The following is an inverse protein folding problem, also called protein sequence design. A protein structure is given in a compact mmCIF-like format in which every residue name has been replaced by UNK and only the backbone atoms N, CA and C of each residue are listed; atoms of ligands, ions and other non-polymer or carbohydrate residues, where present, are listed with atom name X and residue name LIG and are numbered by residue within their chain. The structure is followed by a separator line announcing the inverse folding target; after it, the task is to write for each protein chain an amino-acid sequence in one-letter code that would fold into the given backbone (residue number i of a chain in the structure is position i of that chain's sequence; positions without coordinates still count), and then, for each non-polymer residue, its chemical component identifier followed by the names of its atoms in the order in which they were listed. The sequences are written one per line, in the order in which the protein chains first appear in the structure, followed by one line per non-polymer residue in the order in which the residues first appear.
data_IF_979339646382
#
_entry.id   IF_979339646382
#
_cell.length_a   1.000
_cell.length_b   1.000
_cell.length_c   1.000
_cell.angle_alpha   90.00
_cell.angle_beta   90.00
_cell.angle_gamma   90.00
#
_symmetry.space_group_name_H-M   'P 1'
#
loop_
_entity.id
_entity.type
_entity.pdbx_description
1 polymer ?
#
# COMPACT_ATOMS: atom_id res chain seq x y z
N UNK A 1 -36.17 21.12 -19.67
CA UNK A 1 -35.83 20.31 -18.78
C UNK A 1 -34.30 19.91 -19.36
N UNK A 2 -33.72 20.55 -18.12
CA UNK A 2 -31.95 20.13 -18.09
C UNK A 2 -31.61 19.19 -16.98
N UNK A 3 -31.13 18.56 -17.79
CA UNK A 3 -30.66 17.31 -17.00
C UNK A 3 -29.45 17.79 -16.45
N UNK A 4 -29.59 18.00 -14.85
CA UNK A 4 -28.13 18.50 -13.89
C UNK A 4 -27.50 17.08 -13.63
N UNK A 5 -26.85 16.83 -14.16
CA UNK A 5 -25.74 15.48 -13.86
C UNK A 5 -25.14 15.83 -12.49
N UNK A 6 -25.38 15.35 -11.10
CA UNK A 6 -24.39 15.29 -9.90
C UNK A 6 -23.44 14.70 -10.50
N UNK A 7 -22.34 15.16 -10.65
CA UNK A 7 -21.07 14.32 -10.65
C UNK A 7 -20.50 14.25 -8.99
N UNK A 8 -20.68 13.19 -8.18
CA UNK A 8 -20.34 12.48 -7.01
C UNK A 8 -18.61 12.21 -8.14
N UNK A 9 -18.25 13.06 -7.12
CA UNK A 9 -16.40 13.15 -7.44
C UNK A 9 -16.46 11.76 -6.18
N UNK A 10 -15.91 11.02 -6.47
CA UNK A 10 -15.19 9.44 -5.77
C UNK A 10 -13.69 9.95 -5.74
N UNK A 11 -13.44 10.91 -4.50
CA UNK A 11 -12.34 11.43 -4.15
C UNK A 11 -11.74 9.80 -3.57
N UNK A 12 -11.03 9.25 -4.35
CA UNK A 12 -9.95 7.94 -4.29
C UNK A 12 -8.57 8.82 -3.39
N UNK A 13 -9.03 8.69 -1.88
CA UNK A 13 -7.76 8.90 -0.92
C UNK A 13 -6.95 7.80 -1.35
N UNK A 14 -6.24 8.35 -2.07
CA UNK A 14 -4.47 7.26 -2.50
C UNK A 14 -3.65 7.63 -0.88
N UNK A 15 -3.96 6.43 -0.17
CA UNK A 15 -3.37 6.29 0.61
C UNK A 15 -2.10 5.35 0.73
N UNK A 16 -1.45 6.09 -0.09
CA UNK A 16 -0.12 5.46 -0.46
C UNK A 16 0.71 4.68 1.00
N UNK A 17 1.04 3.41 0.57
CA UNK A 17 1.37 2.74 1.39
C UNK A 17 3.08 3.13 2.04
N UNK A 18 2.98 4.41 2.56
CA UNK A 18 4.68 4.60 3.15
C UNK A 18 4.28 3.30 3.97
N UNK A 19 5.17 2.42 4.32
CA UNK A 19 5.72 1.17 5.50
C UNK A 19 5.60 2.37 6.78
N UNK A 20 4.17 2.68 7.31
CA UNK A 20 4.47 3.29 8.71
C UNK A 20 4.91 2.30 9.40
N UNK A 21 5.67 2.26 9.95
CA UNK A 21 6.04 1.54 11.43
C UNK A 21 5.72 2.29 12.85
N UNK A 22 4.86 1.06 12.96
CA UNK A 22 4.14 0.91 14.62
C UNK A 22 4.65 -0.15 15.01
N UNK A 23 4.94 -0.16 16.46
CA UNK A 23 5.19 -1.55 16.77
C UNK A 23 3.88 -2.50 17.57
N UNK A 24 4.36 -3.44 17.54
CA UNK A 24 4.36 -5.38 17.79
C UNK A 24 3.02 -5.61 18.25
N UNK A 25 2.53 -6.95 17.81
CA UNK A 25 2.60 -8.29 18.46
C UNK A 25 1.64 -8.91 18.13
N UNK A 26 1.67 -10.25 17.62
CA UNK A 26 1.97 -11.50 18.02
C UNK A 26 0.68 -12.72 17.06
N UNK A 27 0.76 -13.31 16.73
CA UNK A 27 1.42 -15.25 16.47
C UNK A 27 0.47 -16.06 15.87
N UNK A 28 1.04 -16.82 15.33
CA UNK A 28 1.51 -18.32 14.84
C UNK A 28 0.54 -18.98 13.58
N UNK A 29 0.38 -20.17 13.08
CA UNK A 29 1.70 -20.44 12.66
C UNK A 29 1.61 -21.53 11.30
N UNK A 30 2.35 -22.14 10.11
CA UNK A 30 2.60 -23.54 10.56
C UNK A 30 1.84 -23.62 8.36
N UNK A 31 3.36 -24.29 7.98
CA UNK A 31 3.71 -25.17 6.78
C UNK A 31 3.23 -25.55 6.41
N UNK A 32 3.56 -26.54 5.02
CA UNK A 32 4.90 -26.58 4.51
C UNK A 32 5.35 -26.90 2.99
N UNK A 33 5.63 -26.79 1.74
CA UNK A 33 6.45 -27.63 1.38
C UNK A 33 7.63 -27.11 0.22
N UNK A 34 8.68 -28.10 0.24
CA UNK A 34 9.95 -27.70 -0.59
C UNK A 34 10.01 -27.78 -1.80
N UNK A 35 10.27 -27.04 -2.62
CA UNK A 35 11.21 -27.39 -4.16
C UNK A 35 12.53 -26.34 -4.37
N UNK A 36 13.44 -27.01 -3.85
CA UNK A 36 14.50 -26.46 -4.26
C UNK A 36 15.10 -25.93 -5.71
N UNK A 37 15.67 -25.23 -5.60
CA UNK A 37 16.08 -24.27 -6.98
C UNK A 37 17.06 -23.34 -6.61
N UNK A 38 18.64 -24.08 -6.67
CA UNK A 38 20.07 -23.51 -6.66
C UNK A 38 19.63 -22.76 -7.46
N UNK A 39 19.93 -20.85 -7.07
CA UNK A 39 20.34 -19.78 -7.92
C UNK A 39 21.56 -19.67 -7.40
N UNK A 40 22.36 -19.76 -8.26
CA UNK A 40 24.17 -18.93 -8.02
C UNK A 40 24.31 -17.56 -8.36
N UNK A 41 24.28 -17.16 -7.19
CA UNK A 41 25.09 -15.71 -6.93
C UNK A 41 26.43 -15.56 -8.02
N UNK A 42 26.06 -14.85 -8.48
CA UNK A 42 27.33 -14.32 -9.40
C UNK A 42 28.49 -13.61 -8.84
N UNK A 43 29.57 -14.55 -9.11
CA UNK A 43 30.99 -14.30 -8.20
C UNK A 43 31.69 -12.78 -8.66
N UNK A 44 32.29 -11.97 -7.76
CA UNK A 44 32.64 -10.65 -8.15
C UNK A 44 33.37 -11.14 -8.81
N UNK A 45 33.33 -10.13 -10.15
CA UNK A 45 34.53 -9.62 -10.94
C UNK A 45 34.51 -8.24 -10.58
N UNK A 46 36.36 -8.24 -10.26
CA UNK A 46 37.34 -6.88 -9.95
C UNK A 46 37.06 -6.10 -11.21
N UNK A 47 36.65 -5.13 -11.04
CA UNK A 47 36.57 -4.19 -11.57
C UNK A 47 37.99 -3.33 -12.52
N UNK A 48 38.46 -3.92 -13.99
CA UNK A 48 39.65 -3.33 -14.40
C UNK A 48 39.39 -1.93 -14.41
N UNK A 49 40.18 -1.42 -13.70
CA UNK A 49 40.13 0.30 -14.01
C UNK A 49 40.88 0.59 -15.01
N UNK A 50 39.44 1.45 -16.21
CA UNK A 50 40.04 2.29 -16.88
C UNK A 50 38.67 3.16 -17.51
N UNK A 51 39.10 4.23 -17.69
CA UNK A 51 38.46 5.50 -17.94
C UNK A 51 36.79 5.62 -17.38
N UNK A 52 37.16 6.27 -16.39
CA UNK A 52 36.23 7.66 -15.89
C UNK A 52 37.10 8.65 -15.10
N UNK A 53 37.43 9.72 -16.37
CA UNK A 53 37.28 11.23 -15.70
C UNK A 53 36.46 11.51 -15.30
N UNK A 54 35.80 11.50 -13.94
CA UNK A 54 35.13 12.18 -12.95
C UNK A 54 35.85 13.41 -12.33
N UNK A 55 35.33 14.24 -12.40
CA UNK A 55 35.50 15.61 -11.77
C UNK A 55 35.80 15.62 -10.43
N UNK A 56 37.05 15.72 -9.97
CA UNK A 56 37.35 15.10 -8.20
C UNK A 56 37.27 16.58 -7.26
N UNK A 57 36.26 16.89 -7.51
CA UNK A 57 36.47 18.40 -6.54
C UNK A 57 34.76 17.86 -5.61
N UNK A 58 34.16 17.00 -6.02
CA UNK A 58 32.71 16.91 -4.81
C UNK A 58 33.02 15.67 -3.66
N UNK A 59 33.42 16.90 -2.43
CA UNK A 59 34.05 16.28 -1.13
C UNK A 59 32.63 15.41 -1.10
N UNK A 60 33.03 13.84 -0.03
CA UNK A 60 32.07 13.05 0.01
C UNK A 60 31.36 13.20 1.18
N UNK A 61 29.48 12.90 0.54
CA UNK A 61 28.72 13.63 1.51
C UNK A 61 28.48 12.53 3.22
N UNK A 62 28.86 13.48 4.33
CA UNK A 62 28.80 12.88 5.46
C UNK A 62 27.45 12.66 5.81
N UNK A 63 27.12 11.24 5.72
CA UNK A 63 25.59 11.02 6.66
C UNK A 63 25.93 10.31 8.07
N UNK A 64 27.12 10.93 8.86
CA UNK A 64 27.23 10.33 10.09
C UNK A 64 26.29 10.55 11.40
N UNK A 65 25.95 11.78 10.78
CA UNK A 65 24.47 12.36 11.84
C UNK A 65 22.91 11.61 11.59
N UNK A 66 23.04 10.55 10.59
CA UNK A 66 21.78 10.24 10.20
C UNK A 66 21.46 8.76 11.22
N UNK A 67 20.39 8.59 11.58
CA UNK A 67 20.25 7.46 12.52
C UNK A 67 20.39 6.10 11.63
N UNK A 68 19.87 6.32 10.67
CA UNK A 68 20.67 5.40 9.14
C UNK A 68 20.63 5.63 7.83
N UNK A 69 21.10 4.58 7.03
CA UNK A 69 20.97 5.39 5.69
C UNK A 69 20.80 3.85 4.73
N UNK A 70 19.18 3.96 3.96
CA UNK A 70 19.30 2.83 3.07
C UNK A 70 20.71 2.89 1.98
N UNK A 71 21.33 1.95 2.04
CA UNK A 71 22.04 1.66 1.25
C UNK A 71 22.03 1.22 -0.30
N UNK A 72 20.97 0.73 -0.25
CA UNK A 72 20.45 -0.04 -1.10
C UNK A 72 18.89 -0.73 -0.97
N UNK A 73 17.99 -0.05 -2.07
CA UNK A 73 16.81 -0.83 -1.91
C UNK A 73 16.01 -1.24 -3.41
N UNK A 74 15.52 -2.52 -3.53
CA UNK A 74 15.48 -2.89 -4.78
C UNK A 74 13.89 -3.76 -4.29
N UNK A 75 12.78 -2.72 -5.46
CA UNK A 75 11.41 -3.39 -5.56
C UNK A 75 11.43 -3.52 -6.68
N UNK A 76 10.48 -4.92 -6.90
CA UNK A 76 10.12 -5.52 -7.95
C UNK A 76 8.57 -6.53 -7.90
N UNK A 77 8.09 -5.27 -9.27
CA UNK A 77 6.39 -6.35 -8.72
C UNK A 77 6.15 -6.82 -9.93
N UNK A 78 5.98 -8.38 -9.98
CA UNK A 78 6.00 -8.93 -11.28
C UNK A 78 4.34 -9.11 -11.47
N UNK A 79 3.76 -9.14 -12.20
CA UNK A 79 2.46 -9.43 -12.60
C UNK A 79 1.92 -10.22 -13.74
N UNK A 80 1.16 -11.23 -13.76
CA UNK A 80 0.04 -12.27 -14.26
C UNK A 80 -0.76 -12.27 -15.12
N UNK A 81 -0.95 -12.67 -16.18
CA UNK A 81 -2.32 -12.45 -17.02
C UNK A 81 -3.71 -12.29 -16.38
N UNK A 82 -3.76 -13.17 -15.46
CA UNK A 82 -5.13 -13.54 -14.54
C UNK A 82 -5.13 -12.38 -13.23
N UNK A 83 -4.12 -11.46 -13.27
CA UNK A 83 -3.91 -10.54 -12.10
C UNK A 83 -3.39 -10.56 -10.86
N UNK A 84 -2.94 -11.95 -10.95
CA UNK A 84 -2.33 -12.44 -9.57
C UNK A 84 -0.62 -11.98 -9.73
N UNK A 85 0.23 -12.11 -8.79
CA UNK A 85 1.46 -11.77 -8.70
C UNK A 85 2.21 -11.70 -7.83
N UNK A 86 3.44 -10.80 -7.63
CA UNK A 86 4.61 -11.03 -6.49
C UNK A 86 4.98 -9.59 -6.57
N UNK A 87 5.38 -9.05 -5.30
CA UNK A 87 5.75 -7.64 -4.75
C UNK A 87 7.01 -8.33 -4.17
N UNK A 88 8.13 -8.16 -4.02
CA UNK A 88 9.32 -8.61 -4.04
C UNK A 88 10.14 -7.11 -3.28
N UNK A 89 10.54 -6.70 -2.29
CA UNK A 89 11.42 -6.32 -1.41
C UNK A 89 13.11 -6.40 -0.61
N UNK A 90 13.75 -6.09 -1.37
CA UNK A 90 15.43 -6.16 -1.00
C UNK A 90 15.84 -5.27 -0.77
N UNK A 91 16.01 -5.13 0.32
CA UNK A 91 16.85 -3.52 1.20
C UNK A 91 18.06 -3.95 2.04
N UNK A 92 19.27 -2.81 1.97
CA UNK A 92 20.08 -2.99 2.63
C UNK A 92 20.63 -1.74 3.73
N UNK A 93 20.64 -1.56 4.58
CA UNK A 93 20.93 -0.56 5.80
C UNK A 93 21.37 -0.34 6.44
N UNK A 94 22.41 0.55 6.73
CA UNK A 94 23.58 0.56 7.73
C UNK A 94 22.20 1.47 8.58
N UNK A 95 22.62 1.30 9.92
CA UNK A 95 22.10 1.35 11.14
C UNK A 95 23.43 2.54 12.21
N UNK A 96 23.03 3.44 12.04
CA UNK A 96 23.95 4.45 12.88
C UNK A 96 24.25 4.89 14.12
N UNK A 97 22.49 5.10 14.90
CA UNK A 97 21.98 4.85 16.07
C UNK A 97 21.13 4.33 16.63
N UNK A 98 20.79 4.38 18.30
CA UNK A 98 20.08 3.58 18.42
C UNK A 98 18.78 4.03 18.50
N UNK A 99 18.51 4.98 17.55
CA UNK A 99 17.48 5.89 17.36
C UNK A 99 16.89 4.94 16.12
N UNK A 100 18.14 4.79 15.39
CA UNK A 100 17.74 3.43 13.90
C UNK A 100 17.54 2.80 14.45
N UNK A 101 18.29 2.06 15.82
CA UNK A 101 17.96 0.39 16.09
C UNK A 101 16.57 0.59 16.07
N UNK A 102 15.93 1.55 17.12
CA UNK A 102 14.61 1.67 17.32
C UNK A 102 13.25 1.60 16.32
N UNK A 103 14.13 2.23 15.04
CA UNK A 103 13.44 2.25 13.90
C UNK A 103 13.23 0.97 13.08
N UNK A 104 14.71 0.33 13.24
CA UNK A 104 14.47 -0.71 12.38
C UNK A 104 14.91 -2.20 13.22
N UNK A 105 14.99 -1.95 14.76
CA UNK A 105 14.61 -3.27 15.20
C UNK A 105 13.62 -4.47 14.79
N UNK A 106 12.34 -3.72 14.42
CA UNK A 106 11.03 -4.79 14.59
C UNK A 106 10.59 -4.20 12.71
N UNK A 107 10.61 -5.51 11.98
CA UNK A 107 9.85 -5.16 10.51
C UNK A 107 8.56 -5.42 10.73
N UNK A 108 7.63 -4.77 9.98
CA UNK A 108 6.12 -4.91 9.37
C UNK A 108 5.70 -4.92 8.54
N UNK A 109 4.97 -6.13 7.92
CA UNK A 109 4.37 -6.12 6.84
C UNK A 109 3.09 -6.53 6.69
N UNK A 110 1.99 -5.58 6.49
CA UNK A 110 0.72 -5.75 6.31
C UNK A 110 -0.27 -6.70 4.59
N UNK A 111 -0.59 -7.72 5.19
CA UNK A 111 -1.38 -8.38 4.00
C UNK A 111 -2.50 -8.62 4.12
N UNK A 112 -3.08 -8.84 3.49
CA UNK A 112 -4.56 -9.56 2.93
C UNK A 112 -5.04 -11.14 3.11
N UNK A 113 -5.01 -11.63 4.07
CA UNK A 113 -4.56 -12.89 4.06
C UNK A 113 -6.07 -14.12 2.83
N UNK A 114 -7.16 -13.77 2.39
CA UNK A 114 -8.06 -14.06 1.51
C UNK A 114 -7.34 -13.68 -0.03
N UNK A 115 -6.42 -13.06 -0.06
CA UNK A 115 -5.60 -12.93 -1.58
C UNK A 115 -4.10 -12.76 -1.61
N UNK A 116 -3.67 -12.75 -0.56
CA UNK A 116 -2.28 -12.73 -0.31
C UNK A 116 -1.54 -13.18 1.04
N UNK A 117 -0.28 -13.67 0.43
CA UNK A 117 0.57 -14.39 1.64
C UNK A 117 1.84 -13.56 1.60
N UNK A 118 2.81 -13.66 2.71
CA UNK A 118 4.08 -12.73 3.00
C UNK A 118 4.99 -13.93 3.00
N UNK A 119 5.71 -13.76 2.40
CA UNK A 119 7.25 -14.90 2.17
C UNK A 119 8.47 -14.04 2.40
N UNK A 120 9.43 -14.74 3.71
CA UNK A 120 10.17 -14.09 4.12
C UNK A 120 11.28 -14.63 4.03
N UNK A 121 12.32 -14.55 2.86
CA UNK A 121 13.80 -15.69 2.53
C UNK A 121 14.46 -15.00 3.16
N UNK A 122 14.45 -14.13 3.70
CA UNK A 122 15.90 -13.72 4.72
C UNK A 122 15.52 -12.30 6.07
N UNK A 123 15.94 -11.86 6.81
CA UNK A 123 16.25 -10.78 7.58
C UNK A 123 17.59 -11.35 8.25
N UNK A 124 18.73 -10.70 8.20
CA UNK A 124 19.41 -10.98 8.97
C UNK A 124 20.47 -9.62 9.01
N UNK A 125 21.11 -9.55 9.62
CA UNK A 125 22.34 -8.37 10.63
C UNK A 125 23.70 -8.73 9.97
N UNK A 126 24.62 -8.08 9.67
CA UNK A 126 25.90 -7.74 8.98
C UNK A 126 26.53 -7.14 10.43
N UNK A 127 27.15 -7.99 11.31
CA UNK A 127 27.88 -6.95 11.83
C UNK A 127 29.18 -6.96 11.69
N UNK A 128 29.54 -5.85 12.58
CA UNK A 128 30.71 -5.22 12.70
C UNK A 128 32.01 -6.28 12.55
N UNK A 129 32.18 -7.45 12.87
CA UNK A 129 33.14 -8.44 13.18
C UNK A 129 32.73 -9.21 11.89
N UNK A 130 32.13 -8.94 10.88
CA UNK A 130 32.13 -9.95 9.59
C UNK A 130 30.75 -10.79 9.72
N UNK A 131 30.37 -11.22 11.03
CA UNK A 131 29.53 -11.88 11.44
C UNK A 131 28.40 -12.28 10.79
N UNK A 132 27.41 -12.96 10.75
CA UNK A 132 26.08 -12.87 10.13
C UNK A 132 24.76 -13.46 10.80
N UNK A 133 24.08 -12.60 11.44
CA UNK A 133 22.73 -13.19 12.43
C UNK A 133 22.06 -13.03 11.82
N UNK A 134 20.63 -14.38 11.38
CA UNK A 134 19.61 -14.37 10.69
C UNK A 134 18.45 -14.44 11.89
N UNK A 135 17.27 -13.91 11.29
CA UNK A 135 15.88 -13.87 12.21
C UNK A 135 15.32 -15.56 11.94
N UNK A 136 15.25 -16.25 12.86
CA UNK A 136 15.01 -17.64 12.54
C UNK A 136 13.09 -17.57 12.71
N UNK A 137 12.70 -18.49 12.66
CA UNK A 137 11.00 -18.94 12.68
C UNK A 137 10.62 -18.10 14.11
N UNK A 138 11.17 -18.37 14.61
CA UNK A 138 10.78 -17.66 16.24
C UNK A 138 10.76 -15.90 16.09
N UNK A 139 11.39 -15.69 15.45
CA UNK A 139 11.24 -14.34 15.14
C UNK A 139 10.23 -13.25 14.57
N UNK A 140 9.56 -14.46 13.67
CA UNK A 140 8.22 -13.84 13.27
C UNK A 140 6.80 -14.05 13.61
N UNK A 141 6.09 -13.48 13.76
CA UNK A 141 4.51 -13.31 14.15
C UNK A 141 3.73 -12.66 13.22
N UNK A 142 3.09 -13.32 12.97
CA UNK A 142 1.64 -13.25 12.16
C UNK A 142 0.33 -13.00 13.07
N UNK A 143 0.21 -11.14 12.51
CA UNK A 143 -0.96 -11.12 14.09
C UNK A 143 -2.13 -10.65 13.41
N UNK A 144 -3.08 -10.17 13.67
CA UNK A 144 -4.79 -9.85 13.48
C UNK A 144 -4.24 -8.37 13.18
N UNK A 145 -4.56 -7.46 12.55
CA UNK A 145 -4.67 -5.99 12.89
C UNK A 145 -5.39 -5.31 14.74
N UNK A 146 -4.39 -3.83 14.62
CA UNK A 146 -5.65 -3.90 16.25
C UNK A 146 -6.61 -3.51 15.24
N UNK A 147 -6.93 -2.69 14.33
CA UNK A 147 -8.62 -2.59 14.18
C UNK A 147 -9.60 -3.61 14.27
N UNK A 148 -9.31 -4.67 14.64
CA UNK A 148 -10.40 -5.70 14.92
C UNK A 148 -11.00 -5.43 15.93
N UNK A 149 -10.27 -4.47 17.13
CA UNK A 149 -10.69 -4.50 18.47
C UNK A 149 -12.34 -3.49 18.36
N UNK A 150 -12.45 -3.22 17.51
CA UNK A 150 -13.21 -1.74 17.00
C UNK A 150 -13.97 -2.38 15.88
N UNK A 151 -13.47 -3.29 15.37
CA UNK A 151 -14.47 -4.00 14.18
C UNK A 151 -14.73 -5.24 13.78
N UNK A 152 -14.64 -6.53 15.02
CA UNK A 152 -13.85 -7.89 14.53
C UNK A 152 -14.52 -8.59 13.59
N UNK A 153 -15.67 -7.96 12.66
CA UNK A 153 -16.50 -8.94 11.91
C UNK A 153 -15.50 -8.95 10.86
N UNK A 154 -14.82 -7.75 10.39
CA UNK A 154 -14.75 -7.33 8.90
C UNK A 154 -13.43 -7.02 8.32
N UNK A 155 -12.43 -7.81 8.62
CA UNK A 155 -10.81 -7.55 8.40
C UNK A 155 -10.24 -9.44 8.09
N UNK A 156 -9.89 -9.39 7.16
CA UNK A 156 -9.06 -10.26 6.63
C UNK A 156 -7.48 -9.80 6.69
N UNK A 157 -7.48 -8.97 7.09
CA UNK A 157 -5.92 -7.87 7.15
C UNK A 157 -5.11 -8.29 8.49
N UNK A 158 -3.95 -9.02 7.54
CA UNK A 158 -2.57 -9.54 8.66
C UNK A 158 -1.92 -8.57 8.89
N UNK A 159 -0.70 -8.91 9.71
CA UNK A 159 0.93 -8.12 9.77
C UNK A 159 1.34 -9.33 9.91
N UNK A 160 2.52 -9.23 9.12
CA UNK A 160 3.75 -10.15 10.14
C UNK A 160 4.71 -9.10 10.66
N UNK A 161 5.06 -9.29 11.82
CA UNK A 161 5.99 -8.55 12.99
C UNK A 161 7.39 -9.60 12.69
N UNK A 162 8.75 -8.91 12.26
CA UNK A 162 9.51 -9.85 12.41
C UNK A 162 10.81 -8.85 13.30
N UNK A 163 10.96 -9.52 14.11
CA UNK A 163 12.29 -8.97 15.31
C UNK A 163 13.27 -9.42 14.40
N UNK A 164 14.23 -7.97 14.36
CA UNK A 164 15.23 -7.99 14.05
C UNK A 164 16.65 -8.37 14.99
N UNK A 165 17.09 -9.21 14.77
CA UNK A 165 18.34 -10.24 15.79
C UNK A 165 19.25 -8.94 16.17
N UNK A 166 19.36 -8.44 17.41
CA UNK A 166 20.76 -8.22 17.84
C UNK A 166 21.53 -7.06 16.59
N UNK A 167 20.07 -6.46 16.39
CA UNK A 167 21.12 -5.06 16.18
C UNK A 167 21.43 -4.02 16.68
N UNK A 168 22.07 -3.31 16.44
CA UNK A 168 23.31 -2.14 17.03
C UNK A 168 23.53 -1.15 15.98
N UNK A 169 23.72 -0.02 16.81
CA UNK A 169 24.45 0.80 15.99
C UNK A 169 25.72 0.68 15.09
N UNK A 170 26.12 0.61 14.24
CA UNK A 170 27.32 0.44 13.35
C UNK A 170 26.95 -0.54 12.42
N UNK A 171 25.89 -1.28 12.18
CA UNK A 171 25.51 -2.61 11.48
C UNK A 171 24.91 -2.53 10.69
N UNK A 172 24.22 -3.46 9.82
CA UNK A 172 23.53 -3.79 8.54
C UNK A 172 22.11 -4.46 8.72
N UNK A 173 21.43 -4.36 8.42
CA UNK A 173 20.39 -5.04 8.38
C UNK A 173 20.44 -5.03 7.08
N UNK A 174 20.03 -6.09 6.26
CA UNK A 174 19.65 -6.86 5.24
C UNK A 174 18.35 -7.64 5.01
N UNK A 175 17.46 -7.44 4.30
CA UNK A 175 16.06 -8.42 4.53
C UNK A 175 15.63 -8.55 2.76
N UNK A 176 14.67 -9.29 2.33
CA UNK A 176 14.18 -9.64 1.57
C UNK A 176 12.90 -10.12 2.08
N UNK A 177 11.66 -9.30 1.50
CA UNK A 177 10.48 -9.71 1.82
C UNK A 177 9.49 -9.75 0.83
N UNK A 178 8.70 -10.69 0.04
CA UNK A 178 7.79 -10.82 -0.50
C UNK A 178 6.14 -11.32 -0.33
N UNK A 179 5.58 -10.11 -0.74
CA UNK A 179 3.97 -10.35 -0.80
C UNK A 179 3.78 -11.20 -2.11
N UNK A 180 3.09 -12.66 -2.31
CA UNK A 180 2.36 -12.96 -3.39
C UNK A 180 1.10 -12.69 -3.43
N UNK A 181 0.50 -12.71 -4.37
CA UNK A 181 -0.97 -12.44 -4.83
C UNK A 181 -1.49 -13.46 -5.39
N UNK A 182 -1.96 -14.58 -4.26
CA UNK A 182 -2.54 -15.71 -5.10
C UNK A 182 -3.79 -15.54 -5.67
N UNK A 183 -4.37 -14.45 -5.32
CA UNK A 183 -6.19 -14.17 -6.16
C UNK A 183 -6.10 -13.12 -6.13
N UNK A 184 -6.36 -12.40 -7.41
CA UNK A 184 -6.66 -11.01 -8.54
C UNK A 184 -7.61 -10.53 -7.49
N UNK A 185 -7.82 -9.45 -7.09
CA UNK A 185 -8.83 -8.28 -6.51
C UNK A 185 -9.60 -8.03 -7.83
N UNK A 186 -9.82 -8.30 -8.78
CA UNK A 186 -10.10 -8.22 -10.13
C UNK A 186 -9.63 -9.14 -11.12
N UNK A 187 -10.62 -10.14 -11.63
CA UNK A 187 -10.50 -11.03 -12.40
C UNK A 187 -9.70 -10.55 -13.52
N UNK A 188 -8.34 -10.74 -13.94
CA UNK A 188 -7.98 -10.63 -14.96
C UNK A 188 -6.95 -8.79 -15.28
N UNK A 189 -7.07 -8.58 -13.98
CA UNK A 189 -6.68 -7.13 -14.04
C UNK A 189 -5.65 -6.59 -13.13
N UNK A 190 -4.78 -5.75 -12.97
CA UNK A 190 -3.85 -5.66 -11.52
C UNK A 190 -3.64 -4.53 -12.02
N UNK A 191 -3.24 -3.90 -10.97
CA UNK A 191 -2.63 -2.15 -10.58
C UNK A 191 -1.76 -1.71 -9.87
N UNK A 192 -0.92 -0.71 -9.79
CA UNK A 192 -0.30 -0.62 -8.59
C UNK A 192 0.34 0.62 -8.70
N UNK A 193 0.97 1.49 -7.64
CA UNK A 193 1.08 2.82 -7.36
C UNK A 193 2.50 2.76 -6.57
N UNK A 194 3.90 3.39 -7.34
CA UNK A 194 4.59 3.65 -6.50
C UNK A 194 5.42 4.77 -6.04
N UNK A 195 5.97 4.70 -4.93
CA UNK A 195 6.57 6.15 -4.66
C UNK A 195 8.07 5.86 -3.90
N UNK A 196 8.71 6.91 -4.35
CA UNK A 196 10.21 7.03 -4.15
C UNK A 196 10.48 7.38 -2.59
N UNK A 197 11.10 6.59 -1.81
CA UNK A 197 11.78 7.64 -0.37
C UNK A 197 12.28 8.61 -0.63
N UNK A 198 11.35 9.66 -0.40
CA UNK A 198 11.80 11.39 -0.50
C UNK A 198 12.12 11.96 1.01
N UNK A 199 12.07 11.02 1.83
CA UNK A 199 12.20 11.38 3.56
C UNK A 199 13.60 11.36 3.92
N UNK A 200 13.93 9.91 4.02
CA UNK A 200 15.16 9.38 4.36
C UNK A 200 16.37 9.92 3.51
N UNK A 201 17.33 8.90 3.72
CA UNK A 201 18.87 9.31 2.85
C UNK A 201 18.62 7.48 2.12
N UNK A 202 18.47 7.61 0.82
CA UNK A 202 18.52 6.47 -0.38
C UNK A 202 19.42 6.64 -0.98
N UNK A 203 20.63 6.01 -1.02
CA UNK A 203 22.12 6.31 -1.64
C UNK A 203 21.54 5.46 -3.17
N UNK A 204 20.88 4.63 -3.34
CA UNK A 204 20.24 3.63 -4.46
C UNK A 204 18.77 2.76 -4.03
N UNK A 205 17.60 3.96 -5.26
CA UNK A 205 16.82 2.96 -4.90
C UNK A 205 16.32 2.55 -6.70
N UNK A 206 16.35 1.32 -6.96
CA UNK A 206 15.50 0.58 -7.96
C UNK A 206 14.33 -0.34 -7.68
N UNK A 207 13.30 0.71 -8.86
CA UNK A 207 11.95 0.05 -8.91
C UNK A 207 11.31 -0.44 -10.45
N UNK A 208 11.32 -2.12 -10.07
CA UNK A 208 10.89 -2.46 -11.49
C UNK A 208 8.92 -3.03 -11.55
N UNK A 209 8.49 -3.09 -12.59
CA UNK A 209 7.37 -3.18 -12.76
C UNK A 209 7.12 -4.32 -14.18
N UNK A 210 7.16 -5.60 -13.94
CA UNK A 210 7.40 -6.64 -14.84
C UNK A 210 5.75 -7.49 -15.30
N UNK A 211 5.64 -7.09 -16.46
CA UNK A 211 4.14 -7.75 -16.67
C UNK A 211 4.26 -8.57 -18.25
N UNK A 212 3.01 -9.31 -18.34
CA UNK A 212 3.43 -10.14 -20.05
C UNK A 212 3.03 -8.87 -20.85
N UNK A 213 4.12 -9.21 -21.91
CA UNK A 213 4.21 -8.26 -22.96
C UNK A 213 3.06 -8.50 -23.90
N UNK A 214 1.97 -9.08 -23.54
CA UNK A 214 0.97 -9.29 -24.02
C UNK A 214 -0.32 -8.60 -23.68
N UNK A 215 -0.33 -8.35 -22.27
CA UNK A 215 -1.05 -7.44 -21.77
C UNK A 215 -0.95 -5.64 -21.73
N UNK A 216 -2.43 -5.14 -22.39
CA UNK A 216 -2.51 -3.75 -22.67
C UNK A 216 -1.76 -2.91 -21.14
N UNK A 217 -1.14 -2.26 -20.78
CA UNK A 217 -1.08 -1.26 -19.41
C UNK A 217 -0.90 -0.32 -19.99
N UNK A 218 -1.41 0.65 -18.80
CA UNK A 218 -1.77 2.14 -18.98
C UNK A 218 -0.64 2.36 -18.01
N UNK A 219 0.55 3.36 -18.22
CA UNK A 219 1.40 3.87 -17.30
C UNK A 219 1.19 5.44 -17.45
N UNK A 220 1.15 5.89 -15.89
CA UNK A 220 1.31 7.24 -15.74
C UNK A 220 2.85 7.34 -14.28
N UNK A 221 3.22 8.24 -14.85
CA UNK A 221 4.44 9.19 -14.02
C UNK A 221 4.95 10.59 -13.64
N UNK A 222 5.18 10.69 -12.59
CA UNK A 222 5.38 11.99 -12.75
C UNK A 222 6.33 13.00 -13.81
N UNK A 223 6.21 13.88 -14.28
CA UNK A 223 7.29 14.49 -14.98
C UNK A 223 9.13 13.83 -14.86
N UNK A 224 9.20 13.80 -15.73
CA UNK A 224 11.13 13.22 -15.94
C UNK A 224 11.25 12.37 -15.40
N UNK A 225 9.79 11.27 -15.21
CA UNK A 225 10.23 9.81 -14.33
C UNK A 225 9.75 8.99 -15.24
N UNK A 226 10.18 9.07 -16.70
CA UNK A 226 10.19 7.66 -17.75
C UNK A 226 11.11 6.93 -17.50
N UNK A 227 10.38 5.46 -17.62
CA UNK A 227 10.90 4.18 -17.30
C UNK A 227 12.12 3.86 -18.39
N UNK A 228 13.16 2.92 -17.94
CA UNK A 228 13.65 2.16 -18.94
C UNK A 228 12.98 1.13 -19.13
N UNK A 229 12.35 0.43 -20.74
CA UNK A 229 11.46 -0.40 -20.88
C UNK A 229 12.75 -1.53 -21.89
N UNK A 230 12.41 -2.64 -21.26
CA UNK A 230 12.92 -3.90 -22.05
C UNK A 230 11.83 -4.54 -22.13
N UNK A 231 11.82 -5.73 -23.30
CA UNK A 231 11.07 -7.21 -23.53
C UNK A 231 12.08 -8.04 -23.61
N UNK A 232 11.80 -8.75 -22.48
CA UNK A 232 12.80 -10.30 -22.94
C UNK A 232 11.22 -11.19 -22.20
N UNK A 233 12.15 -12.38 -23.12
CA UNK A 233 10.86 -13.79 -22.52
C UNK A 233 9.34 -13.75 -22.53
N UNK A 234 9.06 -12.68 -23.36
CA UNK A 234 7.51 -12.55 -23.61
C UNK A 234 7.59 -11.50 -22.38
N UNK A 235 8.15 -10.95 -21.52
CA UNK A 235 7.46 -9.84 -20.70
C UNK A 235 8.17 -8.31 -21.02
N UNK A 236 7.07 -7.55 -20.62
CA UNK A 236 7.91 -6.14 -20.85
C UNK A 236 7.99 -5.61 -19.13
N UNK A 237 9.36 -4.96 -18.98
CA UNK A 237 9.67 -4.73 -17.97
C UNK A 237 10.21 -2.56 -18.09
N UNK A 238 9.25 -2.94 -17.11
CA UNK A 238 9.81 -1.02 -16.48
C UNK A 238 10.40 -0.98 -15.70
N UNK A 239 11.84 -0.01 -15.62
CA UNK A 239 12.76 -0.18 -14.60
C UNK A 239 13.25 1.73 -14.65
N UNK A 240 12.91 2.03 -13.46
CA UNK A 240 13.58 3.43 -12.36
C UNK A 240 14.40 3.17 -11.60
N UNK A 241 15.06 4.09 -11.26
CA UNK A 241 16.04 4.21 -10.15
C UNK A 241 16.24 5.54 -9.80
N UNK A 242 16.43 5.76 -8.27
CA UNK A 242 16.74 6.95 -7.87
C UNK A 242 17.28 6.89 -6.73
N UNK A 243 17.55 7.97 -5.89
CA UNK A 243 18.47 8.62 -5.15
C UNK A 243 17.60 9.87 -4.35
N UNK A 244 17.95 9.75 -2.73
CA UNK A 244 17.45 10.70 -2.39
C UNK A 244 18.86 10.92 -0.87
N UNK A 245 19.34 11.92 -1.62
CA UNK A 245 20.82 11.96 -0.80
C UNK A 245 20.88 13.51 -0.04
N UNK A 246 20.15 14.54 -0.63
CA UNK A 246 20.15 15.69 0.02
C UNK A 246 18.54 15.80 1.38
N UNK A 247 18.95 15.82 2.76
CA UNK A 247 18.19 16.17 3.80
C UNK A 247 17.27 17.76 3.16
N UNK A 248 15.90 17.26 2.58
CA UNK A 248 15.22 18.74 3.09
C UNK A 248 14.87 18.64 4.20
N UNK A 249 15.66 19.84 4.39
CA UNK A 249 15.54 21.02 6.07
C UNK A 249 13.82 21.74 5.83
N UNK A 250 13.21 20.02 6.70
CA UNK A 250 12.04 20.91 7.23
C UNK A 250 11.83 21.60 8.50
N UNK A 251 12.94 22.59 8.77
CA UNK A 251 13.65 23.48 9.87
C UNK A 251 13.21 24.41 9.39
N UNK A 252 12.14 25.39 8.40
CA UNK A 252 11.83 26.57 8.33
C UNK A 252 10.51 27.16 9.05
N UNK A 253 10.59 26.49 10.29
CA UNK A 253 9.63 26.90 11.20
C UNK A 253 10.16 27.92 12.18
N UNK A 254 10.85 28.24 11.71
CA UNK A 254 11.67 29.37 13.06
C UNK A 254 11.14 30.70 12.79
N UNK A 255 9.91 30.93 12.98
CA UNK A 255 9.30 32.44 13.27
C UNK A 255 10.63 33.19 13.36
N UNK A 256 10.44 34.06 12.65
CA UNK A 256 11.10 35.26 12.98
C UNK A 256 10.10 36.53 12.30
N UNK A 257 9.82 36.71 13.63
CA UNK A 257 9.21 38.15 13.86
C UNK A 257 9.50 39.00 12.90
N UNK A 258 8.84 39.54 12.25
CA UNK A 258 9.99 40.29 10.69
C UNK A 258 8.62 40.59 9.46
N UNK A 259 7.99 41.52 9.39
CA UNK A 259 7.17 41.95 8.51
C UNK A 259 7.11 42.56 7.62
N UNK A 260 7.81 41.94 6.34
CA UNK A 260 7.80 42.89 4.87
C UNK A 260 8.00 41.76 3.99
N UNK A 261 7.46 41.41 2.95
CA UNK A 261 7.33 41.11 1.60
C UNK A 261 7.33 39.55 1.31
N UNK A 262 5.52 39.67 1.42
CA UNK A 262 4.73 38.29 1.09
C UNK A 262 3.96 39.01 -0.44
N UNK A 263 5.40 38.96 -1.17
CA UNK A 263 5.67 39.10 -2.73
C UNK A 263 5.16 37.69 -3.25
N UNK A 264 4.57 36.74 -3.68
CA UNK A 264 5.01 35.50 -4.78
C UNK A 264 6.12 34.76 -4.64
N UNK A 265 6.13 33.92 -3.83
CA UNK A 265 6.45 32.72 -4.02
C UNK A 265 4.88 31.20 -4.01
N UNK A 266 4.26 31.34 -5.36
CA UNK A 266 3.35 30.23 -5.38
C UNK A 266 3.82 28.99 -4.64
N UNK A 267 3.62 28.84 -3.69
CA UNK A 267 3.52 27.20 -2.91
C UNK A 267 3.16 26.38 -4.51
N UNK A 268 4.61 25.24 -4.59
CA UNK A 268 3.74 24.23 -5.88
C UNK A 268 2.39 23.85 -4.70
N UNK A 269 1.52 23.11 -5.47
CA UNK A 269 0.74 22.43 -5.24
C UNK A 269 1.47 21.37 -4.49
N UNK A 270 1.44 20.49 -3.27
CA UNK A 270 1.89 19.51 -2.58
C UNK A 270 1.66 18.59 -3.44
N UNK A 271 2.25 17.81 -4.34
CA UNK A 271 1.88 16.66 -5.41
C UNK A 271 1.46 15.40 -4.72
N UNK A 272 0.59 15.54 -4.01
CA UNK A 272 0.31 14.13 -3.21
C UNK A 272 0.44 12.73 -4.08
N UNK A 273 0.13 12.72 -5.18
CA UNK A 273 -0.20 12.02 -6.62
C UNK A 273 1.56 10.79 -6.04
N UNK A 274 1.44 9.49 -6.62
CA UNK A 274 2.20 8.32 -6.83
C UNK A 274 3.53 8.87 -7.35
N UNK A 275 4.63 8.94 -7.26
CA UNK A 275 5.74 9.23 -8.65
C UNK A 275 5.19 8.23 -9.64
N UNK A 276 4.56 7.03 -9.96
CA UNK A 276 4.60 5.97 -11.33
C UNK A 276 2.94 5.13 -10.15
N UNK A 277 1.98 4.95 -11.35
CA UNK A 277 1.02 4.51 -11.20
C UNK A 277 0.90 3.98 -12.78
N UNK A 278 0.29 2.48 -12.59
CA UNK A 278 -0.19 1.32 -14.19
C UNK A 278 -1.65 0.49 -13.50
N UNK A 279 -1.84 0.37 -14.15
CA UNK A 279 -3.28 -0.26 -14.56
C UNK A 279 -3.41 -0.93 -15.54
N UNK A 280 -4.22 -2.13 -16.06
CA UNK A 280 -5.01 -2.94 -17.32
C UNK A 280 -5.75 -2.66 -17.63
N UNK A 281 -6.93 -1.70 -16.27
CA UNK A 281 -8.07 -1.47 -16.65
C UNK A 281 -8.13 -0.47 -18.35
N UNK A 282 -8.93 -0.74 -19.26
CA UNK A 282 -8.88 0.01 -20.55
C UNK A 282 -9.47 1.41 -19.95
N UNK A 283 -10.66 1.11 -19.62
CA UNK A 283 -11.39 2.59 -18.70
C UNK A 283 -11.73 2.80 -17.47
N UNK A 284 -12.83 3.68 -17.23
CA UNK A 284 -13.80 3.46 -15.96
C UNK A 284 -14.80 3.04 -15.81
N UNK A 285 -15.12 2.79 -17.25
CA UNK A 285 -16.71 1.36 -17.77
C UNK A 285 -16.27 0.32 -16.65
N UNK A 286 -14.89 -0.17 -17.41
CA UNK A 286 -14.52 -1.68 -16.26
C UNK A 286 -14.37 -1.43 -15.60
N UNK A 287 -13.71 -0.27 -14.52
CA UNK A 287 -13.74 -0.26 -13.03
C UNK A 287 -15.09 -0.26 -12.73
N UNK A 288 -15.80 0.47 -13.16
CA UNK A 288 -17.86 0.48 -12.64
C UNK A 288 -18.07 -0.87 -12.65
N UNK A 289 -18.50 -1.70 -13.87
CA UNK A 289 -18.74 -2.37 -13.91
C UNK A 289 -18.05 -3.83 -13.10
N UNK A 290 -17.00 -3.63 -12.51
CA UNK A 290 -16.19 -4.31 -11.96
C UNK A 290 -16.16 -4.73 -10.55
N UNK A 291 -16.62 -3.25 -9.79
CA UNK A 291 -17.17 -2.81 -8.82
C UNK A 291 -18.75 -3.05 -8.75
N UNK A 292 -19.59 -3.02 -9.54
CA UNK A 292 -20.99 -3.26 -9.59
C UNK A 292 -20.97 -4.66 -9.42
N UNK A 293 -20.24 -5.60 -10.21
CA UNK A 293 -19.96 -6.80 -9.75
C UNK A 293 -19.69 -7.54 -8.29
N UNK A 294 -18.77 -6.71 -7.07
CA UNK A 294 -18.62 -6.96 -6.19
C UNK A 294 -19.82 -6.68 -5.46
N UNK A 295 -20.87 -4.99 -5.52
CA UNK A 295 -22.02 -5.28 -5.07
C UNK A 295 -23.62 -5.56 -4.96
N UNK A 296 -23.68 -5.88 -6.15
CA UNK A 296 -24.58 -7.20 -6.56
C UNK A 296 -25.39 -7.73 -5.63
N UNK A 297 -24.71 -8.64 -5.11
CA UNK A 297 -25.27 -9.42 -4.20
C UNK A 297 -25.45 -9.16 -2.91
N UNK A 298 -24.69 -7.83 -2.44
CA UNK A 298 -24.52 -7.11 -1.48
C UNK A 298 -25.67 -6.26 -0.67
N UNK A 299 -26.03 -5.48 -1.95
CA UNK A 299 -27.32 -4.97 -1.95
C UNK A 299 -28.59 -5.74 -1.87
N UNK A 300 -28.44 -6.74 -1.84
CA UNK A 300 -30.15 -7.77 -2.14
C UNK A 300 -30.51 -7.40 -1.20
N UNK A 301 -31.97 -6.44 -0.77
CA UNK A 301 -32.62 -6.28 0.72
C UNK A 301 -32.97 -8.05 0.86
N UNK A 302 -32.66 -8.21 2.82
CA UNK A 302 -32.87 -8.85 3.39
C UNK A 302 -34.19 -9.25 3.84
N UNK A 303 -35.08 -10.10 4.21
CA UNK A 303 -36.34 -10.20 5.03
C UNK A 303 -36.20 -8.46 6.16
N UNK A 304 -35.10 -8.56 6.87
CA UNK A 304 -35.14 -7.82 7.92
C UNK A 304 -34.86 -6.61 7.29
N UNK A 305 -34.39 -6.01 6.44
CA UNK A 305 -34.21 -4.84 5.49
C UNK A 305 -35.26 -4.17 5.00
N UNK A 306 -36.07 -5.49 4.68
CA UNK A 306 -37.60 -4.92 3.77
C UNK A 306 -38.04 -4.14 4.98
N UNK A 307 -38.56 -5.59 6.14
CA UNK A 307 -39.23 -5.00 7.36
C UNK A 307 -38.93 -3.66 7.84
N UNK A 308 -37.59 -3.24 8.01
CA UNK A 308 -36.86 -2.00 8.33
C UNK A 308 -37.45 -1.09 7.74
N UNK A 309 -37.47 -0.69 6.33
CA UNK A 309 -37.32 -0.12 5.39
C UNK A 309 -39.66 0.02 5.49
N UNK A 310 -40.03 -0.99 5.36
CA UNK A 310 -41.74 -0.75 5.85
C UNK A 310 -41.89 0.01 7.45
N UNK A 311 -41.28 0.13 8.20
CA UNK A 311 -40.91 0.66 9.35
C UNK A 311 -41.10 1.82 9.18
N UNK A 312 -40.05 2.27 8.88
CA UNK A 312 -39.25 3.77 8.77
C UNK A 312 -40.49 4.63 7.77
N UNK A 313 -41.47 3.82 6.28
CA UNK A 313 -41.79 4.68 5.49
C UNK A 313 -43.12 4.17 5.92
N UNK A 314 -43.80 3.77 7.32
CA UNK A 314 -45.20 3.59 7.31
C UNK A 314 -45.50 5.15 7.65
N UNK A 315 -46.72 5.21 6.81
CA UNK A 315 -47.93 6.06 6.82
C UNK A 315 -46.84 7.64 6.05
N UNK A 316 -46.02 7.49 4.97
CA UNK A 316 -45.45 8.41 3.88
C UNK A 316 -45.85 7.73 2.48
N UNK A 317 -46.28 8.67 1.91
CA UNK A 317 -47.21 9.17 0.57
C UNK A 317 -46.29 9.05 -0.34
N UNK A 318 -44.96 10.29 0.02
CA UNK A 318 -44.39 10.81 -1.04
C UNK A 318 -42.70 9.88 -1.45
N UNK A 319 -42.71 9.73 -2.43
CA UNK A 319 -40.98 9.15 -2.72
C UNK A 319 -39.98 9.82 -2.08
N UNK A 320 -40.21 11.49 -2.16
CA UNK A 320 -39.43 12.15 -1.48
C UNK A 320 -39.23 11.92 0.22
N UNK A 321 -40.56 11.82 0.94
CA UNK A 321 -40.51 12.36 2.22
C UNK A 321 -40.25 10.31 2.65
N UNK A 322 -40.55 9.44 2.00
CA UNK A 322 -39.81 7.78 2.11
C UNK A 322 -37.80 7.82 2.23
N UNK A 323 -37.36 8.78 0.93
CA UNK A 323 -36.16 8.32 0.66
C UNK A 323 -35.33 9.41 1.89
N UNK A 324 -35.89 10.57 2.23
CA UNK A 324 -35.37 11.48 3.79
C UNK A 324 -35.50 10.60 4.98
N UNK A 325 -36.22 9.86 4.80
CA UNK A 325 -36.63 8.96 6.63
C UNK A 325 -35.84 7.65 6.07
N UNK A 326 -35.54 7.22 5.19
CA UNK A 326 -34.45 5.96 5.31
C UNK A 326 -33.21 6.92 5.09
N UNK A 327 -32.97 7.86 4.48
CA UNK A 327 -31.36 8.59 4.60
C UNK A 327 -31.25 8.91 6.13
N UNK A 328 -32.21 9.28 6.11
CA UNK A 328 -32.27 10.00 7.75
C UNK A 328 -31.60 8.99 8.53
N UNK A 329 -31.90 7.51 8.78
CA UNK A 329 -32.17 6.29 9.65
C UNK A 329 -30.36 6.41 8.93
N UNK A 330 -30.18 5.99 7.81
CA UNK A 330 -28.48 5.53 7.52
C UNK A 330 -27.60 6.66 8.16
N UNK A 331 -28.05 7.92 7.69
CA UNK A 331 -26.90 8.92 8.65
C UNK A 331 -26.66 8.67 9.79
N UNK A 332 -27.69 9.06 10.50
CA UNK A 332 -28.27 8.96 12.27
C UNK A 332 -27.73 8.09 13.35
N UNK A 333 -28.06 6.64 12.30
CA UNK A 333 -28.20 5.56 13.34
C UNK A 333 -26.64 4.29 13.41
N UNK A 334 -25.99 4.71 12.49
CA UNK A 334 -24.73 4.01 11.99
C UNK A 334 -23.21 4.61 12.02
N UNK A 335 -22.41 3.67 13.24
CA UNK A 335 -21.42 4.12 12.96
C UNK A 335 -20.17 4.38 12.10
N UNK A 336 -19.53 5.68 11.70
CA UNK A 336 -18.53 5.41 11.11
C UNK A 336 -17.48 4.58 11.39
N UNK A 337 -17.22 3.49 10.69
CA UNK A 337 -15.88 2.44 10.58
C UNK A 337 -15.31 2.79 9.71
N UNK A 338 -14.05 3.10 9.34
CA UNK A 338 -13.26 2.59 8.02
C UNK A 338 -12.86 1.58 8.44
N UNK A 339 -12.44 0.68 7.26
CA UNK A 339 -11.85 -0.71 7.19
C UNK A 339 -11.46 -1.15 5.41
N UNK A 340 -10.66 0.14 5.36
CA UNK A 340 -10.15 0.34 4.03
C UNK A 340 -9.02 -0.73 3.52
N UNK A 341 -9.39 -2.03 3.84
CA UNK A 341 -8.15 -3.40 4.04
C UNK A 341 -8.76 -4.34 2.84
N UNK A 342 -8.24 -5.01 2.58
CA UNK A 342 -8.17 -5.88 1.51
C UNK A 342 -9.10 -5.76 0.55
N UNK A 343 -10.03 -6.99 -0.20
CA UNK A 343 -11.50 -7.11 -0.74
C UNK A 343 -12.45 -5.66 -0.01
N UNK A 344 -12.25 -5.99 1.22
CA UNK A 344 -13.08 -5.00 1.88
C UNK A 344 -13.07 -3.51 1.37
N UNK A 345 -11.97 -3.12 1.07
CA UNK A 345 -11.24 -2.08 0.58
C UNK A 345 -12.62 -1.34 -0.56
N UNK A 346 -12.97 -2.66 -1.22
CA UNK A 346 -13.62 -1.96 -2.64
C UNK A 346 -15.38 -3.02 -2.58
N UNK A 347 -15.31 -4.42 -1.62
CA UNK A 347 -16.56 -5.01 -1.99
C UNK A 347 -17.08 -4.36 -0.23
N UNK A 348 -18.34 -3.61 -0.69
CA UNK A 348 -19.41 -3.17 0.69
C UNK A 348 -19.31 -5.08 1.35
N UNK A 349 -20.12 -4.71 2.76
CA UNK A 349 -20.61 -5.44 3.37
C UNK A 349 -22.25 -5.80 2.92
N UNK A 350 -22.73 -6.89 3.09
CA UNK A 350 -24.22 -7.70 2.64
C UNK A 350 -24.92 -6.17 3.92
N UNK A 351 -26.42 -5.97 3.08
CA UNK A 351 -26.98 -4.16 3.74
C UNK A 351 -27.63 -4.99 4.98
N UNK A 352 -27.60 -6.66 5.25
CA UNK A 352 -28.48 -7.35 6.70
C UNK A 352 -27.02 -7.33 7.39
N UNK A 353 -26.15 -7.17 7.15
CA UNK A 353 -25.21 -7.14 7.86
C UNK A 353 -24.95 -5.85 8.83
N UNK A 354 -24.55 -4.60 7.32
CA UNK A 354 -24.60 -3.40 7.67
C UNK A 354 -25.57 -3.13 8.86
N UNK A 355 -26.89 -3.09 8.75
CA UNK A 355 -28.41 -3.22 9.84
C UNK A 355 -28.53 -3.97 10.81
N UNK A 356 -27.58 -5.28 10.98
CA UNK A 356 -27.82 -5.35 12.08
C UNK A 356 -26.11 -5.14 13.16
N UNK A 357 -25.66 -4.71 12.62
CA UNK A 357 -24.28 -4.63 13.31
C UNK A 357 -23.95 -2.72 13.79
N UNK A 358 -24.85 -2.18 13.10
CA UNK A 358 -25.30 -0.72 13.58
C UNK A 358 -23.69 0.09 13.27
N UNK A 359 -23.03 -0.12 12.29
CA UNK A 359 -21.87 0.33 11.84
C UNK A 359 -21.16 -0.16 10.42
N UNK A 360 -20.35 0.76 9.62
CA UNK A 360 -19.70 0.43 7.97
C UNK A 360 -18.94 1.81 7.89
N UNK A 361 -18.36 1.33 6.61
CA UNK A 361 -18.05 2.64 6.10
C UNK A 361 -18.72 3.46 4.94
N UNK A 362 -18.28 4.31 3.80
CA UNK A 362 -18.98 4.74 2.91
C UNK A 362 -19.77 3.98 2.26
N UNK A 363 -19.11 3.00 1.22
CA UNK A 363 -19.64 1.75 0.79
C UNK A 363 -20.92 0.70 1.43
N UNK A 364 -20.71 0.58 2.92
CA UNK A 364 -21.66 0.37 3.50
C UNK A 364 -22.99 0.58 3.90
N UNK A 365 -22.61 2.03 4.42
CA UNK A 365 -23.64 2.97 4.69
C UNK A 365 -24.38 2.94 3.41
N UNK A 366 -23.95 3.18 1.93
CA UNK A 366 -24.86 3.35 0.95
C UNK A 366 -25.32 2.27 0.76
N UNK A 367 -24.49 0.75 0.67
CA UNK A 367 -25.34 -0.51 0.32
C UNK A 367 -26.88 -0.64 1.16
N UNK A 368 -26.66 -0.17 2.40
CA UNK A 368 -27.75 -0.12 3.36
C UNK A 368 -28.93 0.43 2.35
N UNK A 369 -28.35 1.83 2.48
CA UNK A 369 -29.55 3.42 1.88
C UNK A 369 -30.45 2.54 0.69
N UNK A 370 -28.90 2.22 -0.43
CA UNK A 370 -29.77 1.28 -1.70
C UNK A 370 -30.49 0.53 -1.62
N UNK A 371 -29.90 -0.51 -0.57
CA UNK A 371 -31.22 -1.77 -0.24
C UNK A 371 -32.02 -1.45 0.27
N UNK A 372 -32.34 -0.75 0.98
CA UNK A 372 -33.88 0.18 1.67
C UNK A 372 -34.35 0.65 0.47
N UNK A 373 -34.16 1.39 -0.19
CA UNK A 373 -34.53 2.36 -1.12
C UNK A 373 -35.45 1.00 -2.21
N UNK A 374 -34.33 0.12 -2.78
CA UNK A 374 -35.02 -0.87 -3.30
C UNK A 374 -35.67 -1.75 -2.67
N UNK A 375 -36.61 -2.16 -1.32
CA UNK A 375 -37.48 -2.70 -0.80
C UNK A 375 -38.75 -1.94 -0.74
N UNK A 376 -38.55 -0.56 -0.88
CA UNK A 376 -39.55 0.15 -1.15
C UNK A 376 -40.44 0.71 -2.79
#
# INVERSE_FOLDING_TARGET
MRQRFCAFLLIFASVGMTAVFVPASQAQAAAALTATRKAQLPQNQKPTAKDATADSTVKPRDYSQEAFVVEHMQSRYTFESDGTGRRETIARIRVQSEAGVQQWGQLQVGYNSANERVEIPYVRVLKEDGSVVKAGDDAVQDLSAPVEHDAPVYTDYRQKHITVPGLRPGEILEYDLVTVVHTALAPDQFWTEYTFDHTNIVLNEEFAIDVPASRAAKLKTKPGMDPKISEENGRRIYRWTGSHIDREDHDSDKSKDGEKDKKNKKAKPDDDRPDIQLTTFANWEEVGHWYANLEKDRRMPSPEVRAKAAELTKGLTTDLDKTEALYDFVAKNFRYVSLSLGVGRYQPHAAGDVLHNQYGDCKDKHTLLESLLEAE
#
